data_IF_580567733012
#
_entry.id   IF_580567733012
#
_cell.length_a   1.000
_cell.length_b   1.000
_cell.length_c   1.000
_cell.angle_alpha   90.00
_cell.angle_beta   90.00
_cell.angle_gamma   90.00
#
_symmetry.space_group_name_H-M   'P 1'
#
loop_
_entity.id
_entity.type
_entity.pdbx_description
1 polymer ?
#
# COMPACT_ATOMS: atom_id res chain seq x y z
N UNK A 1 -16.45 17.60 -5.75
CA UNK A 1 -16.23 16.58 -5.10
C UNK A 1 -16.14 15.30 -5.59
N UNK A 2 -14.90 14.74 -5.88
CA UNK A 2 -14.52 13.60 -6.22
C UNK A 2 -14.96 12.14 -4.99
N UNK A 3 -16.11 11.75 -4.96
CA UNK A 3 -16.32 10.69 -3.90
C UNK A 3 -16.34 9.61 -4.47
N UNK A 4 -15.24 8.81 -3.40
CA UNK A 4 -14.72 6.97 -3.86
C UNK A 4 -16.03 6.67 -4.21
N UNK A 5 -15.95 5.79 -5.67
CA UNK A 5 -16.65 5.12 -6.34
C UNK A 5 -17.32 4.03 -5.61
N UNK A 6 -18.21 3.96 -5.73
CA UNK A 6 -19.06 2.82 -4.67
C UNK A 6 -19.19 1.88 -5.93
N UNK A 7 -18.43 0.34 -5.33
CA UNK A 7 -18.41 -0.73 -6.65
C UNK A 7 -19.75 -1.18 -6.58
N UNK A 8 -20.49 -1.36 -7.75
CA UNK A 8 -21.81 -2.38 -7.67
C UNK A 8 -21.44 -3.73 -7.50
N UNK A 9 -22.53 -4.02 -7.03
CA UNK A 9 -22.88 -5.62 -7.12
C UNK A 9 -22.64 -6.63 -8.41
N UNK A 10 -23.21 -5.93 -9.36
CA UNK A 10 -22.75 -6.16 -11.03
C UNK A 10 -21.69 -6.58 -10.94
N UNK A 11 -20.53 -5.42 -11.10
CA UNK A 11 -19.43 -5.44 -11.18
C UNK A 11 -18.17 -6.67 -10.35
N UNK A 12 -18.96 -6.72 -9.22
CA UNK A 12 -18.28 -7.73 -8.08
C UNK A 12 -18.87 -8.98 -8.68
N UNK A 13 -19.94 -9.18 -9.51
CA UNK A 13 -20.61 -10.74 -9.94
C UNK A 13 -19.84 -10.92 -10.93
N UNK A 14 -19.64 -9.74 -12.30
CA UNK A 14 -18.63 -9.82 -13.54
C UNK A 14 -17.33 -10.31 -13.39
N UNK A 15 -16.86 -9.77 -12.35
CA UNK A 15 -15.48 -10.22 -11.65
C UNK A 15 -15.12 -11.49 -11.48
N UNK A 16 -16.25 -12.36 -10.56
CA UNK A 16 -16.10 -13.47 -10.28
C UNK A 16 -15.72 -13.68 -8.61
N UNK A 17 -15.82 -12.39 -7.79
CA UNK A 17 -15.65 -12.31 -6.58
C UNK A 17 -16.33 -13.77 -5.66
N UNK A 18 -17.81 -13.54 -6.08
CA UNK A 18 -18.44 -14.54 -5.27
C UNK A 18 -18.25 -16.22 -5.01
N UNK A 19 -17.28 -16.31 -6.09
CA UNK A 19 -16.72 -17.62 -6.10
C UNK A 19 -15.79 -17.84 -4.92
N UNK A 20 -15.98 -18.96 -3.79
CA UNK A 20 -14.96 -19.26 -3.20
C UNK A 20 -14.21 -20.49 -3.12
N UNK A 21 -14.15 -21.39 -1.89
CA UNK A 21 -13.44 -22.55 -2.48
C UNK A 21 -14.54 -24.06 -2.48
N UNK A 22 -13.90 -24.72 -2.93
CA UNK A 22 -14.16 -25.86 -2.25
C UNK A 22 -14.87 -26.21 -1.22
N UNK A 23 -16.05 -26.89 -1.13
CA UNK A 23 -16.95 -27.27 0.68
C UNK A 23 -15.75 -27.44 1.78
N UNK A 24 -15.23 -28.76 0.82
CA UNK A 24 -13.74 -29.74 1.90
C UNK A 24 -12.91 -29.27 2.13
N UNK A 25 -12.63 -27.62 2.02
CA UNK A 25 -10.98 -27.15 2.41
C UNK A 25 -11.72 -25.38 3.17
N UNK A 26 -13.23 -25.55 3.53
CA UNK A 26 -13.57 -24.39 3.83
C UNK A 26 -13.26 -24.18 5.29
N UNK A 27 -13.39 -22.75 5.74
CA UNK A 27 -13.16 -22.43 7.29
C UNK A 27 -14.37 -22.24 7.79
N UNK A 28 -14.76 -22.70 9.40
CA UNK A 28 -15.97 -22.09 9.67
C UNK A 28 -16.15 -20.80 9.82
N UNK A 29 -15.23 -20.30 10.45
CA UNK A 29 -14.97 -18.79 10.87
C UNK A 29 -15.16 -18.31 9.44
N UNK A 30 -15.74 -18.50 8.18
CA UNK A 30 -16.18 -18.04 7.30
C UNK A 30 -17.60 -18.25 7.06
N UNK A 31 -18.51 -19.00 7.88
CA UNK A 31 -19.85 -19.37 8.00
C UNK A 31 -20.82 -18.07 7.84
N UNK A 32 -20.07 -16.51 8.31
CA UNK A 32 -21.29 -15.63 8.21
C UNK A 32 -21.25 -14.72 6.92
N UNK A 33 -20.22 -14.73 6.45
CA UNK A 33 -20.26 -14.32 4.92
C UNK A 33 -20.28 -15.20 3.69
N UNK A 34 -20.84 -16.75 3.90
CA UNK A 34 -21.17 -17.46 2.91
C UNK A 34 -22.37 -17.27 2.87
N UNK A 35 -22.87 -17.17 1.64
CA UNK A 35 -24.39 -16.74 0.59
C UNK A 35 -24.84 -18.84 0.59
N UNK A 36 -24.21 -19.94 0.11
CA UNK A 36 -24.59 -20.61 0.08
C UNK A 36 -23.48 -22.08 -0.52
N UNK A 37 -23.99 -22.80 -1.18
CA UNK A 37 -23.56 -23.61 -1.72
C UNK A 37 -23.80 -23.94 -3.19
N UNK A 38 -23.22 -24.37 -4.41
CA UNK A 38 -23.53 -24.65 -5.30
C UNK A 38 -22.51 -25.58 -6.13
N UNK A 39 -22.68 -26.44 -6.31
CA UNK A 39 -21.84 -27.99 -6.95
C UNK A 39 -20.25 -27.67 -6.10
N UNK A 40 -20.55 -28.23 -5.07
CA UNK A 40 -19.28 -28.16 -4.03
C UNK A 40 -18.74 -27.02 -4.08
N UNK A 41 -18.86 -26.22 -4.56
CA UNK A 41 -18.35 -24.87 -4.16
C UNK A 41 -19.48 -23.87 -3.23
N UNK A 42 -18.45 -23.02 -2.60
CA UNK A 42 -19.51 -22.01 -1.13
C UNK A 42 -19.20 -20.63 -2.46
N UNK A 43 -20.58 -20.13 -2.36
CA UNK A 43 -20.44 -18.69 -2.90
C UNK A 43 -20.64 -17.86 -1.83
N UNK A 44 -20.12 -16.54 -1.68
CA UNK A 44 -19.42 -15.50 -0.87
C UNK A 44 -20.84 -14.62 -1.10
N UNK A 45 -21.12 -13.93 -0.11
CA UNK A 45 -22.31 -13.03 -0.33
C UNK A 45 -21.75 -11.47 -0.52
N UNK A 46 -21.91 -10.99 -1.49
CA UNK A 46 -21.53 -9.74 -1.97
C UNK A 46 -21.60 -8.57 -1.59
N UNK A 47 -22.99 -8.46 -0.67
CA UNK A 47 -23.78 -7.52 0.47
C UNK A 47 -22.45 -7.10 1.34
N UNK A 48 -22.00 -7.89 2.32
CA UNK A 48 -20.51 -8.22 3.00
C UNK A 48 -19.14 -7.62 2.49
N UNK A 49 -19.16 -8.14 1.15
CA UNK A 49 -18.01 -8.04 0.22
C UNK A 49 -17.96 -6.60 0.13
N UNK A 50 -19.00 -5.71 -0.75
CA UNK A 50 -19.74 -4.02 -1.24
C UNK A 50 -19.39 -2.93 -0.02
N UNK A 51 -19.82 -3.74 1.22
CA UNK A 51 -19.70 -2.87 2.49
C UNK A 51 -18.34 -2.76 3.11
N UNK A 52 -17.70 -3.99 3.15
CA UNK A 52 -16.50 -3.88 3.24
C UNK A 52 -15.24 -3.08 2.45
N UNK A 53 -15.66 -2.97 1.01
CA UNK A 53 -14.75 -2.06 0.28
C UNK A 53 -15.04 -1.10 0.72
N UNK A 54 -16.01 -0.61 0.70
CA UNK A 54 -16.21 0.51 1.03
C UNK A 54 -15.92 0.75 2.45
N UNK A 55 -15.85 0.34 3.31
CA UNK A 55 -14.64 0.73 4.73
C UNK A 55 -13.62 0.85 4.23
N UNK A 56 -12.87 -0.10 3.36
CA UNK A 56 -11.30 -0.38 3.42
C UNK A 56 -11.16 0.46 2.58
N UNK A 57 -11.95 1.14 1.33
CA UNK A 57 -11.53 2.56 0.94
C UNK A 57 -11.54 3.89 1.30
N UNK A 58 -12.11 4.06 2.88
CA UNK A 58 -12.31 4.63 3.77
C UNK A 58 -10.85 5.19 4.34
N UNK A 59 -10.49 3.61 4.53
CA UNK A 59 -9.34 3.23 5.43
C UNK A 59 -7.99 3.66 4.84
N UNK A 60 -7.92 3.28 3.63
CA UNK A 60 -6.71 3.56 2.87
C UNK A 60 -6.83 5.25 1.99
N UNK A 61 -7.61 5.77 2.21
CA UNK A 61 -7.90 7.06 1.94
C UNK A 61 -7.47 7.63 3.06
N UNK A 62 -8.22 7.70 4.34
CA UNK A 62 -7.57 8.32 5.61
C UNK A 62 -5.97 8.12 6.07
N UNK A 63 -5.68 6.72 5.96
CA UNK A 63 -4.12 6.95 6.16
C UNK A 63 -3.41 7.63 5.36
N UNK A 64 -3.47 7.49 3.76
CA UNK A 64 -2.73 8.60 2.99
C UNK A 64 -3.08 10.01 3.63
N UNK A 65 -3.63 10.65 3.48
CA UNK A 65 -4.68 11.66 3.56
C UNK A 65 -3.79 12.49 4.66
N UNK A 66 -4.11 11.44 6.23
CA UNK A 66 -3.94 11.86 7.66
C UNK A 66 -2.11 12.10 8.12
N UNK A 67 -2.13 10.94 7.47
CA UNK A 67 -0.80 10.54 8.03
C UNK A 67 0.29 10.21 7.27
N UNK A 68 0.15 10.68 5.55
CA UNK A 68 1.13 10.52 4.68
C UNK A 68 1.36 9.19 4.17
N UNK A 69 0.38 7.54 4.98
CA UNK A 69 1.03 6.38 4.91
C UNK A 69 1.80 5.96 3.82
N UNK A 70 2.61 5.05 4.37
CA UNK A 70 3.17 3.94 3.12
C UNK A 70 2.54 3.00 3.02
N UNK A 71 1.93 2.16 2.31
CA UNK A 71 0.96 1.10 2.05
C UNK A 71 2.04 0.15 1.16
N UNK A 72 1.57 -0.92 1.27
CA UNK A 72 2.63 -1.98 1.03
C UNK A 72 1.98 -3.26 0.53
N UNK A 73 1.79 -3.35 -0.69
CA UNK A 73 0.79 -4.47 -1.27
C UNK A 73 1.75 -5.72 -1.39
N UNK A 74 1.21 -6.79 -0.71
CA UNK A 74 1.84 -8.65 -0.68
C UNK A 74 0.98 -9.43 -1.85
N UNK A 75 1.49 -10.18 -2.76
CA UNK A 75 0.69 -11.22 -3.33
C UNK A 75 2.05 -11.83 -3.93
N UNK A 76 2.11 -13.14 -3.45
CA UNK A 76 3.12 -13.96 -3.96
C UNK A 76 2.63 -14.97 -4.28
N UNK A 77 1.84 -14.98 -5.67
CA UNK A 77 1.01 -15.67 -6.20
C UNK A 77 1.33 -15.25 -7.81
N UNK A 78 0.28 -15.79 -8.53
CA UNK A 78 0.42 -16.30 -10.09
C UNK A 78 -0.06 -14.51 -10.20
N UNK A 79 -0.41 -13.66 -9.78
CA UNK A 79 -1.17 -12.23 -10.49
C UNK A 79 -0.15 -11.54 -9.72
N UNK A 80 0.93 -11.60 -9.15
CA UNK A 80 1.78 -10.87 -8.45
C UNK A 80 1.97 -9.30 -9.37
N UNK A 81 2.54 -9.69 -11.08
CA UNK A 81 2.50 -8.85 -12.00
C UNK A 81 1.64 -7.54 -12.14
N UNK A 82 0.22 -7.92 -12.16
CA UNK A 82 -0.74 -6.64 -11.84
C UNK A 82 -0.89 -6.25 -10.86
N UNK A 83 -0.46 -7.21 -9.31
CA UNK A 83 -0.67 -6.31 -8.29
C UNK A 83 1.04 -4.93 -8.15
N UNK A 84 2.08 -5.55 -8.99
CA UNK A 84 3.23 -4.67 -8.83
C UNK A 84 2.60 -3.40 -9.56
N UNK A 85 2.06 -3.63 -10.92
CA UNK A 85 1.59 -2.59 -11.61
C UNK A 85 0.54 -1.71 -10.97
N UNK A 86 -0.22 -1.92 -10.08
CA UNK A 86 -1.55 -1.41 -9.74
C UNK A 86 -1.01 -0.30 -8.53
N UNK A 87 0.24 -1.26 -7.90
CA UNK A 87 1.17 -0.55 -6.86
C UNK A 87 2.01 1.11 -7.47
N UNK A 88 2.76 0.56 -8.43
CA UNK A 88 3.34 1.47 -9.24
C UNK A 88 2.74 2.57 -9.58
N UNK A 89 1.32 2.45 -10.07
CA UNK A 89 0.71 3.52 -10.68
C UNK A 89 0.00 4.34 -9.68
N UNK A 90 -0.37 3.52 -8.31
CA UNK A 90 -0.29 4.59 -7.33
C UNK A 90 0.60 5.29 -6.61
N UNK A 91 1.71 4.59 -6.98
CA UNK A 91 3.02 4.84 -6.21
C UNK A 91 3.59 4.87 -4.50
N UNK A 92 2.36 3.19 -4.13
CA UNK A 92 2.94 2.43 -3.04
C UNK A 92 3.98 1.36 -3.29
N UNK A 93 4.25 0.05 -2.51
CA UNK A 93 4.99 -0.41 -2.19
C UNK A 93 4.55 -1.94 -2.47
N UNK A 94 5.74 -2.85 -2.89
CA UNK A 94 4.70 -4.15 -3.42
C UNK A 94 6.25 -5.01 -2.66
N UNK A 95 5.65 -6.37 -2.85
CA UNK A 95 6.24 -7.66 -2.40
C UNK A 95 5.22 -8.78 -3.58
N UNK A 96 6.10 -8.94 -4.63
CA UNK A 96 5.39 -9.91 -5.57
C UNK A 96 5.88 -10.88 -5.59
N UNK A 97 7.43 -11.33 -4.93
CA UNK A 97 8.56 -12.95 -5.60
C UNK A 97 7.97 -13.53 -3.97
N UNK A 98 8.95 -13.47 -3.27
CA UNK A 98 8.97 -14.28 -2.20
C UNK A 98 9.05 -13.48 -0.66
N UNK A 99 8.24 -13.22 0.07
CA UNK A 99 7.93 -12.91 0.64
C UNK A 99 9.33 -13.35 2.18
N UNK A 100 10.39 -12.81 2.42
CA UNK A 100 11.70 -13.08 3.20
C UNK A 100 11.18 -12.52 4.37
N UNK A 101 11.57 -14.08 5.48
CA UNK A 101 11.09 -13.81 6.76
C UNK A 101 12.02 -12.64 7.50
N UNK A 102 11.23 -11.84 8.03
CA UNK A 102 11.75 -10.88 8.92
C UNK A 102 11.89 -9.26 8.20
N UNK A 103 11.07 -9.56 6.67
CA UNK A 103 10.70 -8.43 6.22
C UNK A 103 10.66 -6.83 6.72
N UNK A 104 9.24 -7.20 7.96
CA UNK A 104 8.88 -6.00 8.58
C UNK A 104 9.53 -6.15 10.09
N UNK A 105 9.69 -6.83 10.24
CA UNK A 105 10.40 -7.42 11.98
C UNK A 105 11.94 -7.23 12.09
N UNK A 106 12.72 -7.34 10.95
CA UNK A 106 14.03 -6.87 11.03
C UNK A 106 14.48 -5.58 10.23
N UNK A 107 13.79 -4.77 9.98
CA UNK A 107 13.85 -4.23 9.20
C UNK A 107 15.39 -2.96 8.43
N UNK A 108 16.28 -3.10 9.53
CA UNK A 108 18.00 -2.87 9.53
C UNK A 108 18.40 -3.46 8.74
N UNK A 109 17.97 -5.22 8.34
CA UNK A 109 18.60 -5.99 7.57
C UNK A 109 18.19 -5.96 6.64
N UNK A 110 16.82 -5.79 6.20
CA UNK A 110 16.49 -5.23 4.78
C UNK A 110 17.03 -4.25 4.13
N UNK A 111 16.97 -2.75 5.08
CA UNK A 111 17.51 -1.74 4.81
C UNK A 111 19.01 -1.74 4.53
N UNK A 112 20.05 -2.73 4.65
CA UNK A 112 21.51 -3.20 4.45
C UNK A 112 21.44 -3.89 3.16
N UNK A 113 20.53 -4.50 3.11
CA UNK A 113 19.97 -5.41 1.83
C UNK A 113 20.06 -4.79 -0.06
N UNK A 114 19.16 -3.41 0.49
CA UNK A 114 18.55 -2.25 -0.23
C UNK A 114 20.37 -1.38 -0.60
N UNK A 115 20.08 -1.05 0.30
CA UNK A 115 21.92 -0.53 0.28
C UNK A 115 23.10 -1.61 -0.51
N UNK A 116 23.06 -2.80 -0.39
CA UNK A 116 23.86 -3.05 -1.07
C UNK A 116 23.08 -3.72 -2.50
N UNK A 117 21.97 -3.36 -2.75
CA UNK A 117 21.25 -3.50 -4.33
C UNK A 117 21.77 -2.38 -4.93
N UNK A 118 21.54 -1.05 -4.28
CA UNK A 118 21.91 -0.03 -4.76
C UNK A 118 23.46 0.12 -5.27
N UNK A 119 24.69 -0.62 -4.16
CA UNK A 119 25.57 -0.28 -4.21
C UNK A 119 26.16 -1.65 -5.74
N UNK A 120 25.12 -2.28 -5.77
CA UNK A 120 25.73 -3.26 -6.80
C UNK A 120 25.50 -2.61 -8.27
N UNK A 121 23.87 -2.63 -8.38
CA UNK A 121 23.96 -1.08 -9.28
C UNK A 121 24.87 -0.53 -9.94
N UNK A 122 25.22 0.97 -8.87
CA UNK A 122 26.15 1.78 -9.27
C UNK A 122 27.61 0.91 -9.59
N UNK A 123 27.94 -0.26 -9.08
CA UNK A 123 29.09 -0.85 -9.37
C UNK A 123 29.35 -1.65 -10.88
N UNK A 124 27.86 -1.92 -11.14
CA UNK A 124 27.92 -2.45 -12.52
C UNK A 124 27.63 -1.56 -13.85
N UNK A 125 27.18 -0.58 -13.45
CA UNK A 125 27.09 0.98 -14.36
C UNK A 125 28.15 1.35 -14.77
N UNK A 126 29.35 1.20 -14.08
CA UNK A 126 30.43 2.10 -14.15
C UNK A 126 31.63 0.95 -14.62
N UNK A 127 32.20 1.57 -16.10
CA UNK A 127 32.88 0.16 -16.97
C UNK A 127 34.45 0.35 -15.85
N UNK A 128 34.78 1.56 -15.23
CA UNK A 128 36.03 1.63 -14.67
C UNK A 128 36.30 0.41 -13.27
N UNK A 129 35.21 0.63 -12.65
CA UNK A 129 34.98 -0.57 -11.71
C UNK A 129 35.07 -1.88 -11.74
N UNK A 130 34.37 -1.93 -13.00
CA UNK A 130 34.29 -3.35 -14.04
C UNK A 130 35.49 -3.99 -14.16
N UNK A 131 36.42 -3.36 -15.19
CA UNK A 131 37.87 -3.91 -15.61
C UNK A 131 38.80 -4.71 -14.75
N UNK A 132 38.28 -4.81 -13.90
CA UNK A 132 39.76 -5.48 -12.78
C UNK A 132 38.84 -6.85 -12.56
N UNK A 133 37.74 -7.38 -12.68
CA UNK A 133 37.09 -8.86 -12.54
C UNK A 133 36.95 -9.09 -13.36
N UNK A 134 37.24 -10.54 -13.50
CA UNK A 134 36.63 -11.47 -14.32
C UNK A 134 35.23 -11.85 -14.90
N UNK A 135 35.23 -12.50 -16.12
CA UNK A 135 33.54 -12.33 -16.25
C UNK A 135 32.66 -13.03 -15.46
N UNK A 136 33.37 -13.83 -14.83
CA UNK A 136 32.39 -15.47 -13.91
C UNK A 136 32.10 -13.85 -12.42
N UNK A 137 32.88 -13.55 -12.14
CA UNK A 137 32.55 -12.30 -11.43
C UNK A 137 31.24 -12.00 -11.28
N UNK A 138 31.89 -11.05 -12.22
CA UNK A 138 30.50 -9.93 -12.82
C UNK A 138 29.12 -10.52 -12.92
N UNK A 139 29.11 -12.02 -14.06
CA UNK A 139 28.43 -12.62 -13.83
C UNK A 139 27.33 -12.86 -12.46
N UNK A 140 28.68 -13.43 -11.40
CA UNK A 140 27.94 -13.59 -10.19
C UNK A 140 27.09 -12.33 -9.55
N UNK A 141 27.93 -11.33 -9.58
CA UNK A 141 27.45 -9.74 -9.09
C UNK A 141 25.90 -9.47 -9.90
N UNK A 142 25.85 -9.73 -11.04
CA UNK A 142 24.34 -9.73 -11.78
C UNK A 142 23.67 -10.45 -11.67
N UNK A 143 23.78 -11.75 -11.44
CA UNK A 143 22.85 -12.58 -10.73
C UNK A 143 22.30 -12.13 -8.90
N UNK A 144 23.35 -11.78 -8.51
CA UNK A 144 23.23 -11.15 -7.12
C UNK A 144 22.27 -10.25 -7.02
N UNK A 145 22.33 -9.08 -7.69
CA UNK A 145 21.45 -8.01 -7.99
C UNK A 145 20.08 -8.35 -8.25
N UNK A 146 20.29 -9.00 -9.36
CA UNK A 146 18.46 -9.78 -10.12
C UNK A 146 17.62 -10.33 -8.93
N UNK A 147 18.54 -11.08 -8.34
CA UNK A 147 18.15 -11.85 -6.61
C UNK A 147 17.59 -10.59 -5.57
N UNK A 148 18.34 -9.35 -5.53
CA UNK A 148 18.10 -8.76 -4.71
C UNK A 148 17.13 -7.59 -5.50
N UNK A 149 16.82 -7.35 -6.46
CA UNK A 149 16.06 -6.39 -7.10
C UNK A 149 14.73 -7.53 -6.94
N UNK A 150 14.41 -8.24 -7.53
CA UNK A 150 13.23 -9.10 -7.61
C UNK A 150 12.71 -9.29 -5.42
N UNK A 151 13.34 -9.27 -4.83
CA UNK A 151 13.19 -9.86 -3.50
C UNK A 151 12.77 -8.36 -2.75
N UNK A 152 13.80 -6.93 -3.33
CA UNK A 152 13.36 -5.87 -2.54
C UNK A 152 13.43 -4.84 -3.51
N UNK A 153 13.27 -4.96 -4.88
CA UNK A 153 12.64 -4.01 -5.47
C UNK A 153 11.92 -2.99 -5.32
N UNK A 154 10.52 -3.64 -5.16
CA UNK A 154 9.21 -3.17 -5.11
C UNK A 154 9.22 -2.34 -3.30
N UNK A 155 9.93 -1.99 -2.51
CA UNK A 155 10.46 -2.12 -1.18
C UNK A 155 11.28 -0.70 -1.09
N UNK A 156 12.11 -0.95 -2.34
CA UNK A 156 13.53 0.15 -2.40
C UNK A 156 13.15 1.35 -1.68
N UNK A 157 12.19 2.34 -1.99
CA UNK A 157 12.21 3.48 -1.85
C UNK A 157 11.33 4.05 -0.74
N UNK A 158 11.16 2.85 -0.10
CA UNK A 158 9.95 2.67 1.04
C UNK A 158 10.54 3.86 2.78
N UNK A 159 11.98 3.54 2.29
CA UNK A 159 12.38 4.11 3.59
C UNK A 159 12.36 3.91 5.21
N UNK A 160 11.11 2.81 5.57
CA UNK A 160 10.98 2.83 6.96
C UNK A 160 9.89 1.46 6.52
N UNK A 161 9.45 1.35 8.02
CA UNK A 161 8.13 -0.19 7.72
C UNK A 161 7.14 0.75 7.38
N UNK A 162 5.75 0.20 6.55
CA UNK A 162 4.77 0.36 6.35
C UNK A 162 3.99 0.71 7.54
N UNK A 163 2.97 1.17 6.86
CA UNK A 163 1.77 2.02 8.07
C UNK A 163 0.37 0.90 7.94
N UNK A 164 0.34 0.42 6.54
CA UNK A 164 -0.65 -0.33 6.34
C UNK A 164 -0.32 -1.60 5.44
N UNK A 165 -0.66 -2.58 5.53
CA UNK A 165 -0.43 -3.97 4.86
C UNK A 165 -1.89 -4.07 3.83
N UNK A 166 -1.73 -4.44 2.61
CA UNK A 166 -2.28 -5.20 1.87
C UNK A 166 -2.20 -6.64 1.49
N UNK A 167 -2.73 -7.51 1.55
CA UNK A 167 -2.91 -8.47 0.89
C UNK A 167 -3.79 -9.39 0.61
N UNK A 168 -3.47 -9.95 -0.91
CA UNK A 168 -4.46 -10.24 -1.51
C UNK A 168 -4.19 -12.30 -1.60
N UNK A 169 -3.77 -12.70 -0.41
CA UNK A 169 -3.84 -14.05 0.23
C UNK A 169 -3.47 -14.22 1.45
N UNK A 170 -4.31 -14.74 2.43
CA UNK A 170 -4.03 -14.64 3.91
C UNK A 170 -2.79 -16.34 4.09
N UNK A 171 -3.53 -17.10 3.19
CA UNK A 171 -2.74 -18.48 3.06
C UNK A 171 -1.51 -18.78 2.70
N UNK A 172 -1.28 -17.92 2.04
CA UNK A 172 -0.40 -18.07 0.81
C UNK A 172 0.89 -16.57 1.82
N UNK A 173 0.77 -15.85 2.00
CA UNK A 173 1.62 -14.71 2.50
C UNK A 173 1.31 -14.97 4.27
N UNK A 174 1.24 -15.97 4.79
CA UNK A 174 0.69 -16.15 6.05
C UNK A 174 2.08 -15.10 7.07
N UNK A 175 3.28 -15.45 6.74
CA UNK A 175 4.23 -14.85 7.51
C UNK A 175 4.34 -13.80 7.40
N UNK A 176 3.93 -13.10 6.44
CA UNK A 176 3.63 -11.19 6.04
C UNK A 176 2.35 -10.92 7.01
N UNK A 177 1.49 -11.35 7.34
CA UNK A 177 0.65 -11.62 7.90
C UNK A 177 0.93 -11.36 9.81
N UNK A 178 1.37 -12.59 9.77
CA UNK A 178 2.36 -13.13 11.40
C UNK A 178 3.24 -11.49 11.82
N UNK A 179 3.86 -11.50 10.95
CA UNK A 179 5.14 -10.04 11.31
C UNK A 179 4.48 -8.75 11.51
N UNK A 180 3.20 -8.83 10.52
CA UNK A 180 2.61 -7.48 10.16
C UNK A 180 1.56 -7.50 11.86
N UNK A 181 1.11 -8.57 12.42
CA UNK A 181 0.73 -8.31 13.35
C UNK A 181 1.55 -8.36 14.74
N UNK A 182 2.52 -8.86 14.60
CA UNK A 182 3.77 -8.75 15.76
C UNK A 182 4.21 -7.28 16.33
N UNK A 183 4.26 -6.44 14.78
CA UNK A 183 4.39 -4.75 14.71
C UNK A 183 3.75 -4.07 14.79
N UNK A 184 2.49 -4.43 15.10
CA UNK A 184 1.04 -3.82 15.00
C UNK A 184 0.71 -2.87 14.20
N UNK A 185 0.49 -3.64 13.35
CA UNK A 185 0.82 -2.85 11.63
C UNK A 185 -0.68 -3.40 11.01
N UNK A 186 -1.67 -2.61 10.76
CA UNK A 186 -3.10 -2.23 9.99
C UNK A 186 -2.74 -3.41 8.89
N UNK A 187 -4.01 -4.51 9.23
CA UNK A 187 -3.74 -5.54 7.93
C UNK A 187 -5.15 -5.46 7.01
N UNK A 188 -5.80 -5.00 5.83
CA UNK A 188 -6.45 -5.35 4.55
C UNK A 188 -6.38 -6.48 4.39
N UNK A 189 -7.07 -7.49 4.21
CA UNK A 189 -6.74 -8.45 3.27
C UNK A 189 -8.04 -9.16 2.57
N UNK A 190 -7.90 -9.73 1.23
CA UNK A 190 -9.15 -10.56 0.83
C UNK A 190 -8.94 -12.47 1.38
N UNK A 191 -10.48 -12.82 1.99
CA UNK A 191 -10.43 -13.85 2.58
C UNK A 191 -11.51 -14.78 2.09
N UNK A 192 -10.28 -15.57 1.26
CA UNK A 192 -11.42 -16.98 0.97
C UNK A 192 -12.25 -17.62 1.72
N UNK A 193 -13.01 -18.54 1.85
CA UNK A 193 -14.02 -19.33 2.28
C UNK A 193 -12.75 -20.65 2.95
N UNK A 194 -11.45 -20.73 2.63
CA UNK A 194 -10.54 -21.06 3.44
C UNK A 194 -9.68 -20.76 4.56
N UNK A 195 -9.93 -19.24 4.18
CA UNK A 195 -9.09 -18.25 4.92
C UNK A 195 -9.63 -17.93 6.81
N UNK A 196 -8.89 -17.65 7.50
CA UNK A 196 -9.40 -17.24 8.87
C UNK A 196 -9.45 -15.64 8.57
N UNK A 197 -10.52 -15.24 8.76
CA UNK A 197 -11.49 -13.90 8.90
C UNK A 197 -10.20 -13.43 10.20
N UNK A 198 -10.10 -13.54 10.91
CA UNK A 198 -9.44 -13.23 12.71
C UNK A 198 -8.23 -12.53 13.26
N UNK A 199 -7.75 -12.90 11.55
CA UNK A 199 -6.11 -13.35 10.91
C UNK A 199 -6.08 -11.33 10.95
N UNK A 200 -7.02 -10.77 10.60
CA UNK A 200 -6.62 -9.57 9.53
C UNK A 200 -7.42 -8.67 10.30
N UNK A 201 -7.17 -7.18 10.16
CA UNK A 201 -8.47 -6.16 10.76
C UNK A 201 -9.33 -5.72 9.90
N UNK A 202 -8.67 -5.75 8.95
CA UNK A 202 -10.22 -5.18 7.57
C UNK A 202 -10.46 -6.57 6.54
N UNK A 203 -11.13 -7.63 7.04
CA UNK A 203 -11.31 -8.46 5.94
C UNK A 203 -12.21 -8.45 5.06
N UNK A 204 -12.25 -8.62 3.64
CA UNK A 204 -12.97 -8.45 2.79
C UNK A 204 -13.15 -9.62 2.27
N UNK A 205 -14.22 -10.85 2.06
CA UNK A 205 -14.71 -11.72 1.71
C UNK A 205 -14.67 -11.90 0.43
N UNK A 206 -14.31 -12.64 -0.09
CA UNK A 206 -13.88 -12.70 -1.38
C UNK A 206 -12.99 -13.47 -2.38
N UNK A 207 -12.90 -14.19 -3.44
CA UNK A 207 -12.53 -14.59 -4.26
C UNK A 207 -10.77 -14.37 -4.39
N UNK A 208 -10.25 -15.26 -3.87
CA UNK A 208 -8.51 -14.94 -4.09
C UNK A 208 -7.84 -15.45 -5.48
N UNK A 209 -7.80 -16.07 -6.07
CA UNK A 209 -7.91 -17.39 -7.56
C UNK A 209 -8.07 -16.18 -8.93
N UNK A 210 -9.14 -15.83 -9.08
CA UNK A 210 -9.24 -15.06 -9.83
C UNK A 210 -8.70 -14.16 -10.21
N UNK A 211 -8.17 -13.91 -11.88
CA UNK A 211 -7.41 -12.39 -12.38
C UNK A 211 -8.36 -11.43 -12.67
N UNK A 212 -9.50 -11.64 -12.69
CA UNK A 212 -10.45 -10.69 -12.85
C UNK A 212 -10.83 -10.36 -11.31
N UNK A 213 -10.89 -10.55 -10.27
CA UNK A 213 -11.12 -9.97 -8.66
C UNK A 213 -9.96 -9.15 -8.44
N UNK A 214 -8.93 -10.30 -8.22
CA UNK A 214 -7.87 -9.51 -8.53
C UNK A 214 -7.06 -8.11 -9.02
N UNK A 215 -7.62 -8.03 -10.07
CA UNK A 215 -7.40 -6.95 -10.85
C UNK A 215 -8.40 -5.77 -10.45
N UNK A 216 -9.57 -6.40 -10.27
CA UNK A 216 -10.88 -5.12 -9.66
C UNK A 216 -10.70 -4.46 -7.76
N UNK A 217 -10.19 -5.95 -6.93
CA UNK A 217 -9.41 -4.63 -5.85
C UNK A 217 -8.61 -4.23 -5.87
N UNK A 218 -7.20 -4.20 -6.86
CA UNK A 218 -6.42 -3.51 -7.28
C UNK A 218 -6.46 -2.09 -7.78
N UNK A 219 -7.55 -2.24 -8.45
CA UNK A 219 -7.96 -0.70 -9.44
C UNK A 219 -8.78 -0.53 -7.95
N UNK A 220 -10.09 -0.78 -7.23
CA UNK A 220 -10.18 -0.14 -6.06
C UNK A 220 -9.53 0.52 -5.15
N UNK A 221 -8.32 -0.04 -4.87
CA UNK A 221 -7.25 0.34 -3.89
C UNK A 221 -6.50 1.27 -4.66
N UNK A 222 -5.74 1.12 -5.57
CA UNK A 222 -5.19 2.28 -6.46
C UNK A 222 -6.06 3.42 -6.23
N UNK A 223 -7.36 3.46 -6.63
CA UNK A 223 -7.81 4.24 -6.70
C UNK A 223 -8.26 5.23 -5.81
N UNK A 224 -8.90 4.65 -4.63
CA UNK A 224 -8.64 5.26 -3.02
C UNK A 224 -7.19 5.94 -2.62
N UNK A 225 -5.86 5.28 -3.22
CA UNK A 225 -4.64 5.75 -2.94
C UNK A 225 -4.80 7.26 -3.87
N UNK A 226 -5.02 6.89 -5.03
CA UNK A 226 -4.57 8.42 -5.91
C UNK A 226 -5.65 9.36 -5.67
N UNK A 227 -7.03 9.29 -5.36
CA UNK A 227 -8.11 10.31 -4.84
C UNK A 227 -7.52 11.17 -3.79
N UNK A 228 -7.15 10.09 -2.36
CA UNK A 228 -6.29 10.84 -1.79
C UNK A 228 -4.91 11.53 -1.82
N UNK A 229 -4.32 10.91 -2.72
CA UNK A 229 -2.99 12.44 -3.06
C UNK A 229 -3.31 13.65 -3.93
N UNK A 230 -4.48 12.89 -4.27
CA UNK A 230 -5.07 14.39 -5.25
C UNK A 230 -5.70 15.38 -3.94
N UNK A 231 -6.72 14.96 -3.57
CA UNK A 231 -7.18 15.98 -2.05
C UNK A 231 -6.25 16.32 -1.57
N UNK A 232 -4.90 15.58 -1.26
CA UNK A 232 -3.61 16.10 -0.47
C UNK A 232 -2.87 17.64 -1.54
N UNK A 233 -2.58 17.17 -2.70
CA UNK A 233 -1.74 18.41 -3.25
C UNK A 233 -3.08 19.51 -3.50
N UNK A 234 -4.24 19.57 -3.88
CA UNK A 234 -5.23 20.54 -3.63
C UNK A 234 -5.13 20.85 -2.01
N UNK A 235 -5.07 20.20 -0.94
CA UNK A 235 -5.18 21.13 -0.12
C UNK A 235 -3.70 21.66 0.26
N UNK A 236 -2.74 21.11 -0.87
CA UNK A 236 -1.43 22.33 -0.94
C UNK A 236 -1.26 23.50 -1.59
N UNK A 237 -2.42 24.18 -2.13
CA UNK A 237 -2.75 24.81 -3.18
C UNK A 237 -1.71 24.88 -4.81
N UNK A 238 -1.39 23.69 -4.69
CA UNK A 238 -0.61 22.85 -6.22
C UNK A 238 -1.79 23.10 -7.00
N UNK A 239 -1.94 23.68 -7.90
CA UNK A 239 -2.89 23.38 -9.03
C UNK A 239 -2.68 22.27 -10.13
N UNK A 240 -3.00 21.61 -9.99
CA UNK A 240 -3.34 20.39 -10.95
C UNK A 240 -3.70 20.60 -12.53
N UNK A 241 -4.35 21.69 -12.56
CA UNK A 241 -4.73 22.20 -13.68
C UNK A 241 -3.33 22.63 -14.78
N UNK A 242 -2.54 22.71 -13.88
CA UNK A 242 -1.04 22.92 -14.82
C UNK A 242 -0.38 21.64 -15.22
N UNK A 243 -1.22 20.57 -14.74
CA UNK A 243 0.09 19.53 -15.31
C UNK A 243 -0.80 18.96 -16.18
N UNK A 244 -0.55 19.17 -17.63
CA UNK A 244 -1.09 18.68 -19.12
C UNK A 244 -1.03 17.23 -19.25
N UNK A 245 -0.60 16.80 -18.72
CA UNK A 245 -0.89 14.90 -18.53
C UNK A 245 -1.12 14.24 -17.78
N UNK A 246 -2.50 13.47 -18.37
CA UNK A 246 -3.53 13.12 -18.08
C UNK A 246 -2.78 11.22 -17.63
N UNK A 247 -1.21 11.28 -17.29
CA UNK A 247 -0.68 10.00 -17.14
C UNK A 247 -0.37 10.09 -15.28
N UNK A 248 -0.37 9.11 -14.58
CA UNK A 248 -0.89 8.83 -13.30
C UNK A 248 0.68 9.49 -12.68
N UNK A 249 1.58 8.61 -13.48
CA UNK A 249 2.76 8.80 -13.17
C UNK A 249 3.31 9.87 -13.09
N UNK A 250 3.12 11.09 -13.95
CA UNK A 250 3.53 12.67 -13.50
C UNK A 250 3.01 12.92 -12.70
N UNK A 251 1.61 12.82 -12.04
CA UNK A 251 0.96 13.64 -10.84
C UNK A 251 1.73 12.70 -9.67
N UNK A 252 1.79 11.94 -9.66
CA UNK A 252 3.04 10.87 -8.45
C UNK A 252 4.34 11.34 -8.82
N UNK A 253 4.59 12.00 -9.54
CA UNK A 253 6.43 12.57 -9.61
C UNK A 253 5.99 13.69 -8.86
N UNK A 254 5.11 14.66 -9.07
CA UNK A 254 4.75 15.96 -8.48
C UNK A 254 4.39 15.86 -6.70
N UNK A 255 3.69 14.60 -6.98
CA UNK A 255 3.23 14.37 -5.02
C UNK A 255 4.56 13.89 -4.40
N UNK A 256 5.60 13.22 -5.09
CA UNK A 256 6.60 12.72 -4.40
C UNK A 256 7.89 14.09 -4.35
N UNK A 257 7.51 15.11 -5.26
CA UNK A 257 8.73 16.18 -5.50
C UNK A 257 8.03 17.33 -4.06
N UNK A 258 6.99 17.18 -3.75
CA UNK A 258 6.40 18.22 -2.89
C UNK A 258 6.09 17.26 -0.99
N UNK A 259 6.47 15.98 -0.93
CA UNK A 259 6.63 15.03 0.37
C UNK A 259 8.36 14.79 0.88
N UNK A 260 9.07 15.54 -0.15
CA UNK A 260 10.77 15.96 0.19
C UNK A 260 10.88 17.07 0.17
N UNK A 261 10.00 18.33 0.22
CA UNK A 261 10.06 19.20 0.39
C UNK A 261 9.21 19.75 2.40
N UNK A 262 10.77 19.43 3.43
CA UNK A 262 10.27 20.08 4.46
C UNK A 262 9.26 20.69 4.61
N UNK A 263 8.37 20.32 6.01
CA UNK A 263 7.49 22.20 6.36
C UNK A 263 8.95 23.03 6.72
N UNK A 264 8.68 23.92 6.07
CA UNK A 264 9.60 25.29 6.11
C UNK A 264 8.60 26.13 7.85
N UNK A 265 9.89 25.70 8.93
CA UNK A 265 9.10 26.44 9.81
C UNK A 265 9.60 27.49 10.10
N UNK A 266 7.87 28.33 9.64
CA UNK A 266 7.31 29.84 10.27
C UNK A 266 6.70 30.03 10.50
N UNK A 267 6.42 29.28 11.68
CA UNK A 267 5.15 30.18 12.38
C UNK A 267 5.74 31.75 13.07
N UNK A 268 5.42 32.34 12.45
CA UNK A 268 5.75 33.67 13.23
C UNK A 268 4.94 33.20 14.04
N UNK A 269 6.00 33.50 15.52
CA UNK A 269 5.02 34.14 16.78
C UNK A 269 4.54 35.19 16.76
N UNK A 270 3.02 35.53 16.60
CA UNK A 270 2.24 36.49 16.98
C UNK A 270 2.29 36.76 18.58
N UNK A 271 3.09 37.62 18.82
CA UNK A 271 3.41 38.40 19.89
C UNK A 271 2.06 38.73 20.66
N UNK A 272 1.60 38.43 21.21
CA UNK A 272 0.18 38.87 22.15
C UNK A 272 0.72 39.19 23.60
N UNK A 273 1.24 40.28 23.38
CA UNK A 273 1.64 40.28 25.38
C UNK A 273 1.87 41.81 25.19
N UNK A 274 1.67 42.98 24.63
CA UNK A 274 1.71 44.16 25.12
C UNK A 274 0.48 45.56 24.92
N UNK A 275 -0.24 44.74 25.50
CA UNK A 275 -1.48 46.15 25.42
C UNK A 275 -2.17 45.74 26.99
N UNK A 276 -1.72 45.07 27.44
CA UNK A 276 -2.38 45.06 29.32
C UNK A 276 -1.65 46.27 30.22
N UNK A 277 -0.71 47.04 29.80
CA UNK A 277 -0.31 48.22 30.28
C UNK A 277 -0.62 49.25 30.32
N UNK A 278 -1.51 49.37 29.50
CA UNK A 278 -2.24 50.78 29.20
C UNK A 278 -3.24 50.96 29.40
N UNK A 279 -3.82 50.23 30.52
CA UNK A 279 -5.53 50.46 30.82
C UNK A 279 -5.35 50.22 32.66
N UNK A 280 -3.88 50.39 33.44
CA UNK A 280 -4.10 50.50 34.71
C UNK A 280 -3.22 51.72 35.02
N UNK A 281 -2.71 52.61 34.48
CA UNK A 281 -2.60 54.19 34.39
C UNK A 281 -3.69 55.08 34.46
N UNK A 282 -4.50 54.95 33.87
CA UNK A 282 -5.68 56.17 33.64
C UNK A 282 -7.03 56.22 35.08
N UNK A 283 -6.55 55.28 35.99
CA UNK A 283 -7.38 55.23 37.50
C UNK A 283 -6.97 55.50 38.54
N UNK A 284 -5.77 55.87 38.39
CA UNK A 284 -5.22 56.92 39.31
C UNK A 284 -5.06 57.97 39.89
N UNK A 285 -5.93 58.86 39.33
CA UNK A 285 -6.31 60.71 39.37
C UNK A 285 -6.97 60.82 38.62
N UNK A 286 -8.26 60.27 39.51
CA UNK A 286 -9.48 60.80 40.15
C UNK A 286 -10.11 60.30 41.53
#
# INVERSE_FOLDING_TARGET
>A
MSTISSVTISELLDAGIHYGHKASRWNPKMAPYIYGKRDDVHIINLDYTASQIDVVSKVIYKEIKEKNGRILFVDTRRHRDIVAQYAENCGQYYVTHRWLGGMLTNWVTVSKAINKLDQLEKKLADPEKIAGYTKREILSMQRMRDNLQRSFGGIRNMGGKPTLLIVMDINKDHIAVKEARREKIPIIAIVDTNSDPDLVDYPIPGNDDAIRSIRLYCKIFSDAVLLAIEHMLAASGVDLGAINDDSPSERLKAAKKITKMKPSKKVTKINVGQDQNKLEKDNKDL
#
